data_IF_134647132907
#
_entry.id   IF_134647132907
#
_cell.length_a   1.000
_cell.length_b   1.000
_cell.length_c   1.000
_cell.angle_alpha   90.00
_cell.angle_beta   90.00
_cell.angle_gamma   90.00
#
_symmetry.space_group_name_H-M   'P 1'
#
loop_
_entity.id
_entity.type
_entity.pdbx_description
1 polymer ?
#
# COMPACT_ATOMS: atom_id res chain seq x y z
N UNK A 1 63.32 12.61 -3.70
CA UNK A 1 62.21 13.02 -3.19
C UNK A 1 61.94 12.03 -2.29
N UNK A 2 61.91 12.71 -0.89
CA UNK A 2 61.47 11.57 -0.05
C UNK A 2 60.07 12.49 0.41
N UNK A 3 59.86 11.26 -0.22
CA UNK A 3 58.03 11.27 0.52
C UNK A 3 57.81 10.61 2.18
N UNK A 4 57.75 11.90 3.26
CA UNK A 4 57.73 11.64 4.57
C UNK A 4 56.89 10.83 5.11
N UNK A 5 57.46 9.39 5.63
CA UNK A 5 56.54 8.64 6.43
C UNK A 5 55.20 9.05 6.65
N UNK A 6 55.40 10.69 7.54
CA UNK A 6 54.16 10.87 8.21
C UNK A 6 52.93 11.67 7.53
N UNK A 7 53.22 11.87 5.69
CA UNK A 7 52.33 12.15 4.86
C UNK A 7 51.44 10.88 4.22
N UNK A 8 52.35 10.12 4.13
CA UNK A 8 51.98 8.37 3.77
C UNK A 8 50.84 7.86 4.70
N UNK A 9 51.27 7.52 6.24
CA UNK A 9 50.36 7.35 7.33
C UNK A 9 49.06 8.25 7.35
N UNK A 10 48.85 9.47 7.14
CA UNK A 10 47.91 10.26 7.00
C UNK A 10 46.98 9.72 5.51
N UNK A 11 47.49 9.88 4.77
CA UNK A 11 46.83 9.56 3.51
C UNK A 11 46.23 7.71 3.84
N UNK A 12 46.62 7.20 4.53
CA UNK A 12 46.11 5.91 4.66
C UNK A 12 45.05 5.92 5.71
N UNK A 13 45.03 6.78 6.16
CA UNK A 13 44.16 7.24 7.15
C UNK A 13 42.99 7.56 6.95
N UNK A 14 43.10 8.55 5.71
CA UNK A 14 41.61 9.06 5.48
C UNK A 14 41.11 8.21 4.62
N UNK A 15 42.05 7.16 3.43
CA UNK A 15 41.24 6.23 2.73
C UNK A 15 40.47 4.93 3.49
N UNK A 16 40.81 5.22 4.61
CA UNK A 16 40.00 3.78 5.51
C UNK A 16 38.72 4.60 6.03
N UNK A 17 38.44 5.98 6.11
CA UNK A 17 37.32 7.03 6.71
C UNK A 17 36.66 6.97 5.53
N UNK A 18 36.54 6.48 4.45
CA UNK A 18 36.38 6.49 3.32
C UNK A 18 34.97 5.29 2.84
N UNK A 19 35.24 4.26 3.61
CA UNK A 19 34.53 3.02 3.58
C UNK A 19 33.56 2.91 4.39
N UNK A 20 33.03 3.14 5.27
CA UNK A 20 31.67 3.68 5.93
C UNK A 20 30.50 4.17 4.71
N UNK A 21 30.44 2.84 3.98
CA UNK A 21 29.34 2.98 3.09
C UNK A 21 27.94 2.12 3.84
N UNK A 22 27.22 3.68 4.87
CA UNK A 22 25.87 3.15 5.28
C UNK A 22 24.87 2.40 4.18
N UNK A 23 24.74 1.47 4.13
CA UNK A 23 23.97 0.88 3.44
C UNK A 23 22.57 0.71 4.25
N UNK A 24 22.01 1.87 4.30
CA UNK A 24 20.69 2.63 4.65
C UNK A 24 19.80 1.02 3.85
N UNK A 25 19.23 0.48 4.80
CA UNK A 25 18.93 -1.29 4.73
C UNK A 25 16.95 -0.35 4.10
N UNK A 26 17.06 -0.68 2.83
CA UNK A 26 15.37 0.10 2.54
C UNK A 26 14.74 -0.57 2.93
N UNK A 27 13.80 0.47 3.49
CA UNK A 27 12.58 0.32 3.91
C UNK A 27 11.57 -0.36 3.21
N UNK A 28 11.15 -1.60 3.31
CA UNK A 28 10.02 -2.47 2.47
C UNK A 28 8.42 -2.03 2.92
N UNK A 29 7.93 -1.56 2.65
CA UNK A 29 6.48 -1.67 2.62
C UNK A 29 5.62 -2.94 2.68
N UNK A 30 4.42 -3.18 3.51
CA UNK A 30 4.33 -4.61 3.76
C UNK A 30 3.91 -5.00 2.33
N UNK A 31 3.10 -4.39 1.56
CA UNK A 31 2.97 -4.34 -0.23
C UNK A 31 3.88 -5.19 -0.57
N UNK A 32 5.52 -4.66 -0.46
CA UNK A 32 6.24 -5.63 -1.18
C UNK A 32 7.09 -6.55 -0.99
N UNK A 33 6.18 -7.40 0.22
CA UNK A 33 6.92 -8.22 0.97
C UNK A 33 5.61 -9.53 0.99
N UNK A 34 5.76 -9.76 -0.26
CA UNK A 34 4.71 -10.69 -0.36
C UNK A 34 4.81 -12.55 0.39
N UNK A 35 6.30 -12.74 0.52
CA UNK A 35 6.32 -13.66 1.24
C UNK A 35 5.72 -13.87 2.42
N UNK A 36 5.14 -12.57 2.93
CA UNK A 36 4.60 -12.43 4.45
C UNK A 36 3.13 -13.00 4.35
N UNK A 37 2.83 -12.73 3.36
CA UNK A 37 1.44 -12.37 3.54
C UNK A 37 0.49 -13.50 2.13
N UNK A 38 0.99 -14.10 0.75
CA UNK A 38 0.45 -14.20 -0.29
C UNK A 38 0.23 -15.56 -0.08
N UNK A 39 0.69 -16.17 1.38
CA UNK A 39 0.11 -17.57 1.37
C UNK A 39 -1.50 -17.66 2.20
N UNK A 40 -1.95 -16.90 2.80
CA UNK A 40 -2.92 -16.55 2.96
C UNK A 40 -4.11 -15.85 2.47
N UNK A 41 -3.63 -15.76 0.88
CA UNK A 41 -4.84 -15.13 0.07
C UNK A 41 -4.71 -16.66 -1.20
N UNK A 42 -3.99 -17.53 -1.11
CA UNK A 42 -4.22 -18.48 -2.05
C UNK A 42 -4.78 -19.27 -1.80
N UNK A 43 -6.06 -19.74 -2.70
CA UNK A 43 -7.33 -19.91 -2.18
C UNK A 43 -8.62 -19.21 -2.36
N UNK A 44 -8.38 -18.43 -1.99
CA UNK A 44 -8.93 -16.99 -1.15
C UNK A 44 -9.94 -16.46 -2.65
N UNK A 45 -10.96 -15.75 -2.43
CA UNK A 45 -11.60 -15.04 -3.72
C UNK A 45 -11.28 -13.62 -2.59
N UNK A 46 -10.36 -12.65 -3.39
CA UNK A 46 -9.96 -11.54 -2.86
C UNK A 46 -10.77 -10.55 -3.05
N UNK A 47 -11.19 -9.69 -1.64
CA UNK A 47 -11.88 -8.09 -2.60
C UNK A 47 -10.13 -7.24 -1.69
N UNK A 48 -9.87 -5.64 -2.07
CA UNK A 48 -8.82 -5.51 -2.14
C UNK A 48 -8.98 -4.21 -2.19
N UNK A 49 -8.84 -3.56 -0.94
CA UNK A 49 -8.97 -2.50 -0.98
C UNK A 49 -7.90 -1.26 -1.17
N UNK A 50 -7.66 -0.59 -2.72
CA UNK A 50 -6.79 0.03 -3.12
C UNK A 50 -6.77 1.39 -3.95
N UNK A 51 -5.58 1.88 -4.21
CA UNK A 51 -6.12 3.24 -5.12
C UNK A 51 -4.65 3.39 -5.95
N UNK A 52 -4.72 4.46 -7.00
CA UNK A 52 -3.81 4.99 -7.71
C UNK A 52 -2.30 4.64 -7.26
N UNK A 53 -2.21 5.05 -5.99
CA UNK A 53 -1.06 5.14 -5.41
C UNK A 53 -0.43 3.91 -4.66
N UNK A 54 -1.22 2.70 -4.56
CA UNK A 54 -1.07 1.44 -4.07
C UNK A 54 0.23 0.57 -4.75
N UNK A 55 1.35 1.28 -5.00
CA UNK A 55 2.12 0.43 -6.00
C UNK A 55 3.35 -0.41 -5.15
N UNK A 56 3.95 -1.55 -5.09
CA UNK A 56 4.79 -2.59 -4.42
C UNK A 56 6.16 -2.03 -5.49
N UNK A 57 6.18 -1.50 -6.42
CA UNK A 57 7.67 -1.34 -6.98
C UNK A 57 7.07 -0.16 -7.93
N UNK A 58 8.15 0.59 -8.41
CA UNK A 58 7.99 2.12 -9.63
C UNK A 58 7.11 2.09 -10.73
N UNK A 59 6.85 0.98 -10.64
CA UNK A 59 5.88 0.63 -12.44
C UNK A 59 4.36 -0.46 -12.22
N UNK A 60 5.04 -1.48 -10.60
CA UNK A 60 3.95 -2.43 -10.75
C UNK A 60 2.72 -2.25 -9.37
N UNK A 61 1.73 -2.14 -10.06
CA UNK A 61 0.57 -1.64 -8.56
C UNK A 61 0.33 -3.37 -8.39
N UNK A 62 -0.39 -3.37 -7.05
CA UNK A 62 -0.08 -4.14 -6.03
C UNK A 62 -1.18 -5.25 -7.03
N UNK A 63 -2.37 -4.65 -7.58
CA UNK A 63 -3.14 -5.90 -7.72
C UNK A 63 -2.58 -5.98 -9.37
N UNK A 64 -1.67 -5.59 -9.96
CA UNK A 64 -1.23 -6.28 -11.11
C UNK A 64 0.11 -7.36 -10.27
N UNK A 65 0.55 -7.18 -9.31
CA UNK A 65 1.27 -8.15 -8.98
C UNK A 65 0.88 -9.59 -8.42
N UNK A 66 0.14 -9.29 -7.58
CA UNK A 66 -0.95 -10.19 -7.07
C UNK A 66 -1.53 -11.34 -8.26
N UNK A 67 -2.19 -10.53 -9.31
CA UNK A 67 -2.76 -11.51 -10.47
C UNK A 67 -1.78 -12.41 -10.99
N UNK A 68 -0.44 -11.67 -11.03
CA UNK A 68 0.56 -12.24 -11.86
C UNK A 68 1.93 -12.99 -10.88
N UNK A 69 1.02 -13.41 -9.36
CA UNK A 69 1.27 -14.56 -8.64
C UNK A 69 0.34 -15.56 -8.13
N UNK A 70 -0.88 -15.63 -8.91
CA UNK A 70 -1.97 -16.28 -9.10
C UNK A 70 -2.93 -16.40 -8.42
N UNK A 71 -3.38 -14.62 -7.34
CA UNK A 71 -4.33 -14.37 -6.46
C UNK A 71 -5.53 -14.34 -7.36
N UNK A 72 -6.55 -15.16 -7.27
CA UNK A 72 -8.29 -14.45 -7.60
C UNK A 72 -8.61 -13.23 -6.93
N UNK A 73 -8.25 -12.23 -8.04
CA UNK A 73 -9.36 -11.50 -7.22
C UNK A 73 -10.82 -10.91 -7.77
N UNK A 74 -11.79 -10.45 -6.69
CA UNK A 74 -13.09 -10.84 -7.20
C UNK A 74 -13.59 -9.36 -7.28
N UNK A 75 -12.98 -8.55 -6.53
CA UNK A 75 -13.03 -6.69 -6.46
C UNK A 75 -12.47 -5.74 -5.99
N UNK A 76 -12.50 -4.61 -6.21
CA UNK A 76 -11.70 -3.32 -6.26
C UNK A 76 -12.40 -2.58 -5.45
N UNK A 77 -11.98 -2.55 -4.17
CA UNK A 77 -12.78 -0.90 -3.53
C UNK A 77 -12.09 -0.03 -3.66
N UNK A 78 -12.49 1.28 -3.96
CA UNK A 78 -11.31 2.54 -3.96
C UNK A 78 -12.46 3.74 -3.38
N UNK A 79 -10.96 4.02 -2.41
CA UNK A 79 -12.09 5.84 -1.62
C UNK A 79 -11.58 6.38 -2.82
N UNK A 80 -11.89 7.99 -2.45
CA UNK A 80 -11.89 9.11 -2.78
C UNK A 80 -10.33 9.01 -3.97
N UNK A 81 -10.67 9.68 -5.06
CA UNK A 81 -9.24 10.01 -5.79
C UNK A 81 -9.14 9.05 -7.31
N UNK A 82 -9.70 7.88 -6.81
CA UNK A 82 -10.28 7.05 -8.09
C UNK A 82 -8.89 5.94 -7.47
N UNK A 83 -8.86 4.68 -8.88
CA UNK A 83 -8.00 3.77 -9.07
C UNK A 83 -6.68 4.32 -10.22
N UNK A 84 -7.05 3.75 -11.43
CA UNK A 84 -6.44 3.79 -12.35
C UNK A 84 -6.11 5.59 -13.36
N UNK A 85 -8.08 5.75 -13.15
CA UNK A 85 -8.10 6.91 -14.37
C UNK A 85 -8.20 8.17 -12.72
N UNK A 86 -7.95 9.27 -12.92
CA UNK A 86 -8.03 10.96 -11.88
C UNK A 86 -8.95 10.65 -12.21
N UNK A 87 -9.71 10.60 -10.92
CA UNK A 87 -11.16 11.84 -10.94
C UNK A 87 -10.16 12.87 -9.95
N UNK A 88 -10.94 13.81 -10.24
CA UNK A 88 -10.75 14.94 -9.76
C UNK A 88 -11.06 15.11 -8.20
N UNK A 89 -10.47 16.16 -7.06
CA UNK A 89 -10.95 15.98 -6.04
C UNK A 89 -12.72 16.45 -5.68
N UNK A 90 -13.09 15.46 -5.17
CA UNK A 90 -14.66 15.49 -4.69
C UNK A 90 -15.52 14.63 -5.95
N UNK A 91 -15.01 14.26 -7.00
CA UNK A 91 -15.37 13.56 -8.38
C UNK A 91 -16.03 12.11 -7.96
N UNK A 92 -17.30 12.34 -8.22
CA UNK A 92 -18.03 10.77 -8.03
C UNK A 92 -17.55 9.86 -8.97
N UNK A 93 -16.71 8.90 -8.26
CA UNK A 93 -15.96 7.53 -8.80
C UNK A 93 -17.62 6.64 -8.77
N UNK A 94 -18.16 6.47 -9.86
CA UNK A 94 -19.08 5.57 -10.34
C UNK A 94 -18.46 3.90 -10.17
N UNK A 95 -19.30 2.43 -9.81
CA UNK A 95 -18.74 1.39 -10.11
C UNK A 95 -18.72 1.36 -11.40
N UNK A 96 -17.47 0.97 -11.80
CA UNK A 96 -16.81 0.32 -13.77
C UNK A 96 -15.76 -0.75 -13.29
N UNK A 97 -15.91 -0.94 -14.46
CA UNK A 97 -14.63 -2.13 -14.38
C UNK A 97 -12.91 -1.41 -14.92
N UNK A 98 -11.77 -2.24 -14.27
CA UNK A 98 -10.51 -1.87 -14.37
C UNK A 98 -10.63 -1.79 -16.48
N UNK A 99 -10.18 -1.16 -17.34
CA UNK A 99 -9.89 -1.14 -18.17
C UNK A 99 -8.48 -2.56 -18.56
N UNK A 100 -7.89 -2.20 -17.45
CA UNK A 100 -6.77 -3.40 -17.99
C UNK A 100 -7.16 -4.88 -17.13
N UNK A 101 -7.75 -5.23 -16.12
CA UNK A 101 -7.65 -6.20 -15.34
C UNK A 101 -9.25 -7.05 -16.22
N UNK A 102 -9.97 -6.09 -15.98
CA UNK A 102 -11.63 -6.38 -15.96
C UNK A 102 -12.21 -6.13 -14.68
N UNK A 103 -11.65 -6.36 -13.54
CA UNK A 103 -11.82 -6.27 -12.19
C UNK A 103 -13.64 -5.21 -11.85
N UNK A 104 -14.18 -5.45 -11.38
CA UNK A 104 -15.23 -4.70 -10.62
C UNK A 104 -14.68 -3.75 -9.75
N UNK A 105 -14.86 -2.17 -10.13
CA UNK A 105 -13.79 -1.41 -9.32
C UNK A 105 -15.75 -1.36 -8.31
N UNK A 106 -15.72 -0.99 -7.65
CA UNK A 106 -16.59 -0.24 -6.16
C UNK A 106 -16.08 0.77 -5.45
N UNK A 107 -16.49 2.01 -6.07
CA UNK A 107 -16.67 3.24 -4.98
C UNK A 107 -16.82 3.22 -3.71
N UNK A 108 -16.22 3.73 -2.40
CA UNK A 108 -16.28 3.82 -1.24
C UNK A 108 -16.44 5.71 -0.84
N UNK A 109 -17.19 6.44 -1.88
CA UNK A 109 -16.57 7.54 -1.73
C UNK A 109 -18.47 8.26 -2.15
N UNK A 110 -17.89 9.38 -1.50
CA UNK A 110 -19.71 9.91 -1.42
C UNK A 110 -20.72 9.16 -0.59
N UNK A 111 -22.19 8.48 -0.84
CA UNK A 111 -23.07 8.08 0.03
C UNK A 111 -22.73 6.72 0.66
N UNK A 112 -21.63 5.86 -0.57
CA UNK A 112 -21.59 4.47 0.04
C UNK A 112 -19.97 4.47 0.38
N UNK A 113 -19.92 4.88 1.78
CA UNK A 113 -18.32 4.75 2.39
C UNK A 113 -18.43 3.21 2.71
N UNK A 114 -19.16 2.62 2.97
CA UNK A 114 -18.71 1.38 3.99
C UNK A 114 -19.44 0.42 2.62
N UNK A 115 -18.87 -0.86 2.55
CA UNK A 115 -19.48 -1.93 1.81
C UNK A 115 -20.50 -2.24 2.08
N UNK A 116 -21.37 -2.51 1.41
CA UNK A 116 -22.76 -3.33 1.63
C UNK A 116 -22.48 -4.90 1.94
N UNK A 117 -23.49 -4.96 1.76
CA UNK A 117 -23.16 -7.09 1.33
C UNK A 117 -23.61 -7.05 0.31
N UNK A 118 -23.97 -6.43 -0.99
CA UNK A 118 -23.69 -7.08 -2.38
C UNK A 118 -22.78 -6.85 -3.05
N UNK A 119 -21.54 -5.80 -2.30
CA UNK A 119 -19.90 -5.89 -2.38
C UNK A 119 -19.11 -6.29 -1.81
N UNK A 120 -19.65 -7.02 -0.61
CA UNK A 120 -18.81 -8.67 -0.19
C UNK A 120 -19.08 -9.62 -0.34
N UNK A 121 -20.51 -9.91 -1.21
CA UNK A 121 -20.40 -11.17 -1.76
C UNK A 121 -19.65 -11.81 -3.12
N UNK A 122 -19.44 -13.30 -2.50
CA UNK A 122 -18.28 -13.95 -2.87
C UNK A 122 -16.55 -13.73 -2.50
N UNK A 123 -16.94 -12.65 -1.52
CA UNK A 123 -15.68 -12.09 -1.13
C UNK A 123 -15.32 -12.91 0.33
N UNK A 124 -13.87 -13.80 0.13
CA UNK A 124 -13.47 -14.67 1.44
C UNK A 124 -12.34 -14.23 2.33
N UNK A 125 -11.84 -12.98 1.53
CA UNK A 125 -10.11 -12.51 2.52
C UNK A 125 -10.69 -10.98 1.66
N UNK A 126 -10.01 -10.07 2.52
CA UNK A 126 -10.05 -8.67 2.64
C UNK A 126 -8.44 -7.82 2.66
N UNK A 127 -7.91 -7.75 1.66
CA UNK A 127 -6.60 -6.60 1.50
C UNK A 127 -7.17 -5.22 1.86
N UNK A 128 -5.96 -4.80 2.78
CA UNK A 128 -6.10 -3.27 2.58
C UNK A 128 -4.83 -2.25 2.84
N UNK A 129 -4.92 -1.79 1.41
CA UNK A 129 -3.37 -1.49 0.74
C UNK A 129 -3.88 0.40 0.41
N UNK A 130 -3.88 0.93 1.44
CA UNK A 130 -3.67 2.48 1.43
C UNK A 130 -2.88 3.23 2.43
N UNK A 131 -2.40 4.24 1.65
CA UNK A 131 -1.39 5.33 2.16
C UNK A 131 -1.67 5.79 3.26
N UNK A 132 -1.55 5.72 4.46
CA UNK A 132 -2.07 7.02 5.38
C UNK A 132 -0.76 7.93 5.22
N UNK A 133 -0.95 9.20 5.79
CA UNK A 133 -0.01 10.55 5.98
C UNK A 133 0.36 11.19 7.43
N UNK A 134 -0.44 10.21 8.52
CA UNK A 134 -0.55 10.53 9.79
C UNK A 134 -1.24 12.10 9.78
N UNK A 135 -2.10 12.16 9.35
CA UNK A 135 -2.62 13.70 9.40
C UNK A 135 -3.95 13.89 9.67
N UNK A 136 -4.76 14.25 11.04
CA UNK A 136 -6.31 14.27 11.10
C UNK A 136 -7.35 14.21 10.23
N UNK A 137 -7.29 15.13 9.10
CA UNK A 137 -8.31 15.35 8.22
C UNK A 137 -8.18 14.40 6.61
N UNK A 138 -7.03 13.41 6.77
CA UNK A 138 -6.76 12.63 5.98
C UNK A 138 -7.94 10.99 5.90
N UNK A 139 -8.17 11.15 4.96
CA UNK A 139 -10.14 9.88 5.39
C UNK A 139 -9.81 8.69 5.25
N UNK A 140 -8.35 7.98 5.32
CA UNK A 140 -8.18 6.43 4.60
C UNK A 140 -8.07 5.77 6.52
N UNK A 141 -7.49 6.51 7.24
CA UNK A 141 -8.41 5.66 8.54
C UNK A 141 -9.90 5.41 8.80
N UNK A 142 -10.52 6.57 8.35
CA UNK A 142 -12.10 6.29 8.13
C UNK A 142 -12.49 5.12 7.23
N UNK A 143 -11.78 4.99 6.36
CA UNK A 143 -12.41 3.89 5.22
C UNK A 143 -11.49 2.86 5.77
N UNK A 144 -10.62 2.41 6.50
CA UNK A 144 -9.79 0.90 7.18
C UNK A 144 -11.43 0.64 8.73
N UNK A 145 -12.00 1.66 9.16
CA UNK A 145 -12.81 1.41 9.97
C UNK A 145 -14.08 0.48 9.18
N UNK A 146 -14.55 1.63 8.63
CA UNK A 146 -15.45 0.72 7.74
C UNK A 146 -15.92 -0.30 7.04
N UNK A 147 -14.33 -1.03 6.60
CA UNK A 147 -14.27 -1.94 6.17
C UNK A 147 -13.82 -3.09 7.25
N UNK A 148 -13.40 -3.02 8.32
CA UNK A 148 -13.10 -3.58 9.42
C UNK A 148 -14.24 -3.93 9.84
N UNK A 149 -15.00 -2.89 10.03
CA UNK A 149 -16.54 -2.99 10.82
C UNK A 149 -17.27 -3.94 9.62
N UNK A 150 -17.49 -3.80 8.37
CA UNK A 150 -18.46 -4.76 7.24
C UNK A 150 -17.81 -6.21 7.36
N UNK A 151 -16.24 -6.02 6.85
CA UNK A 151 -15.47 -7.47 7.71
C UNK A 151 -15.89 -8.36 8.85
N UNK A 152 -16.20 -7.59 9.83
CA UNK A 152 -16.62 -8.21 10.62
C UNK A 152 -17.98 -8.48 10.92
N UNK A 153 -19.00 -7.74 10.43
CA UNK A 153 -20.15 -8.37 10.37
C UNK A 153 -20.60 -9.65 9.31
N UNK A 154 -19.53 -10.11 8.30
CA UNK A 154 -19.31 -10.50 7.48
C UNK A 154 -18.58 -12.25 8.09
N UNK A 155 -18.03 -11.93 8.97
CA UNK A 155 -16.80 -12.81 9.52
C UNK A 155 -15.94 -12.53 7.95
N UNK A 156 -15.66 -12.25 7.85
CA UNK A 156 -14.40 -11.48 6.62
C UNK A 156 -12.79 -11.38 7.27
N UNK A 157 -12.24 -12.26 7.14
CA UNK A 157 -10.51 -12.00 7.48
C UNK A 157 -10.33 -10.74 6.46
N UNK A 158 -9.40 -9.58 7.28
CA UNK A 158 -8.48 -8.55 6.82
C UNK A 158 -7.19 -8.66 7.37
N UNK A 159 -6.86 -8.77 6.03
CA UNK A 159 -5.16 -8.19 5.74
C UNK A 159 -4.87 -6.50 6.26
N UNK A 160 -4.06 -5.91 6.18
CA UNK A 160 -3.92 -4.80 6.70
C UNK A 160 -2.08 -4.57 6.29
N UNK A 161 -2.21 -4.30 4.92
CA UNK A 161 -0.89 -3.78 3.99
C UNK A 161 -0.10 -2.21 4.68
N UNK A 162 0.67 -2.46 5.63
CA UNK A 162 0.63 -1.34 6.50
C UNK A 162 1.77 -0.39 5.39
N UNK A 163 1.64 0.79 5.45
CA UNK A 163 2.42 1.76 5.01
C UNK A 163 3.22 2.58 5.51
N UNK A 164 4.63 2.93 5.62
CA UNK A 164 5.01 3.66 6.43
C UNK A 164 4.56 4.87 6.50
N UNK A 165 4.52 5.57 7.44
CA UNK A 165 3.51 7.01 7.59
C UNK A 165 4.83 8.06 7.42
N UNK A 166 4.97 8.87 6.66
CA UNK A 166 5.56 10.12 5.59
C UNK A 166 5.98 11.41 6.60
N UNK A 167 4.98 11.29 7.72
CA UNK A 167 4.97 12.58 8.81
C UNK A 167 5.66 11.71 10.43
N UNK A 168 5.66 10.73 10.21
CA UNK A 168 6.07 9.79 11.72
C UNK A 168 7.02 10.76 12.52
N UNK A 169 7.79 11.05 12.01
CA UNK A 169 8.81 12.47 12.61
C UNK A 169 8.18 13.58 13.46
N UNK A 170 7.19 13.92 13.30
CA UNK A 170 6.17 14.97 14.04
C UNK A 170 5.40 14.27 14.95
N UNK A 171 4.95 14.67 15.96
CA UNK A 171 4.04 14.74 16.88
C UNK A 171 3.71 15.68 17.14
N UNK A 172 2.33 16.64 17.04
CA UNK A 172 1.61 17.35 16.50
C UNK A 172 0.22 17.34 17.51
N UNK A 173 -0.17 18.32 18.06
CA UNK A 173 -1.59 18.54 18.09
C UNK A 173 -1.99 18.70 19.77
N UNK A 174 -2.93 18.66 20.24
CA UNK A 174 -3.38 19.01 21.32
C UNK A 174 -3.61 17.86 22.10
#
# INVERSE_FOLDING_TARGET
MKVSFKSTFLFFLFFNLSFTSNCQKKLLTAAEQFSKYIRFLKNENVGIVANKASFVSKNNHIIDSLISLGINIEKVFVPEHGFRISGDAGEKILDQKDPKTKLPILSLYGDQRKPNERHLQGISMMVFDLQDVGVRFYTYISTLHYIMEACAEKNIPLIVLDRPNPNAHFIDGP
#
